data_IF_971647030047
#
_entry.id   IF_971647030047
#
_cell.length_a   1.000
_cell.length_b   1.000
_cell.length_c   1.000
_cell.angle_alpha   90.00
_cell.angle_beta   90.00
_cell.angle_gamma   90.00
#
_symmetry.space_group_name_H-M   'P 1'
#
loop_
_entity.id
_entity.type
_entity.pdbx_description
1 polymer ?
#
# COMPACT_ATOMS: atom_id res chain seq x y z
N UNK A 1 -11.80 6.01 -39.31
CA UNK A 1 -10.76 6.34 -39.90
C UNK A 1 -9.70 5.77 -38.73
N UNK A 2 -8.85 5.18 -39.61
CA UNK A 2 -7.90 5.29 -38.73
C UNK A 2 -7.01 6.36 -37.95
N UNK A 3 -7.60 6.36 -36.83
CA UNK A 3 -6.30 7.39 -36.21
C UNK A 3 -4.82 7.05 -35.68
N UNK A 4 -3.91 7.24 -36.31
CA UNK A 4 -2.60 6.48 -36.28
C UNK A 4 -2.45 7.43 -34.68
N UNK A 5 -2.06 6.64 -33.89
CA UNK A 5 -1.43 7.23 -32.47
C UNK A 5 -0.48 7.69 -32.32
N UNK A 6 -0.80 9.04 -31.53
CA UNK A 6 0.51 9.99 -31.36
C UNK A 6 1.85 8.81 -30.97
N UNK A 7 2.89 9.72 -31.41
CA UNK A 7 4.18 8.93 -31.15
C UNK A 7 5.07 9.48 -30.17
N UNK A 8 5.76 8.49 -29.39
CA UNK A 8 6.66 9.68 -28.34
C UNK A 8 7.87 8.64 -28.35
N UNK A 9 9.08 9.40 -28.75
CA UNK A 9 10.01 8.74 -28.89
C UNK A 9 11.57 8.93 -28.38
N UNK A 10 12.11 8.03 -27.55
CA UNK A 10 13.45 8.03 -26.61
C UNK A 10 14.49 8.72 -27.23
N UNK A 11 15.14 9.51 -26.54
CA UNK A 11 16.47 10.04 -27.18
C UNK A 11 17.47 8.86 -27.41
N UNK A 12 18.70 9.32 -28.08
CA UNK A 12 19.63 8.68 -28.43
C UNK A 12 20.77 7.44 -26.99
N UNK A 13 20.55 8.42 -26.25
CA UNK A 13 20.98 8.08 -24.99
C UNK A 13 20.15 7.05 -23.84
N UNK A 14 18.80 7.01 -24.08
CA UNK A 14 18.14 6.68 -23.62
C UNK A 14 18.15 4.81 -23.59
N UNK A 15 18.19 4.28 -22.33
CA UNK A 15 17.77 2.50 -22.29
C UNK A 15 16.98 2.26 -23.03
N UNK A 16 16.12 2.42 -24.03
CA UNK A 16 15.45 1.37 -24.96
C UNK A 16 15.28 -0.48 -24.34
N UNK A 17 16.60 -1.21 -24.04
CA UNK A 17 16.89 -2.34 -23.52
C UNK A 17 15.69 -2.29 -22.32
N UNK A 18 16.19 -1.72 -21.42
CA UNK A 18 15.19 -1.50 -20.38
C UNK A 18 13.94 -1.65 -20.37
N UNK A 19 13.57 -1.10 -21.30
CA UNK A 19 12.04 -0.79 -21.51
C UNK A 19 11.69 -2.20 -22.50
N UNK A 20 12.01 -2.69 -23.24
CA UNK A 20 11.78 -3.91 -24.00
C UNK A 20 12.10 -5.46 -22.91
N UNK A 21 12.75 -4.90 -22.14
CA UNK A 21 12.84 -6.11 -20.77
C UNK A 21 12.12 -5.79 -19.59
N UNK A 22 10.97 -4.97 -19.68
CA UNK A 22 9.46 -4.63 -19.25
C UNK A 22 9.77 -3.71 -18.40
N UNK A 23 10.63 -2.52 -17.99
CA UNK A 23 10.61 -1.76 -17.43
C UNK A 23 9.07 -0.68 -17.28
N UNK A 24 8.50 -0.58 -16.61
CA UNK A 24 7.49 0.09 -17.28
C UNK A 24 7.08 1.60 -17.16
N UNK A 25 8.32 2.00 -16.91
CA UNK A 25 8.10 3.68 -16.69
C UNK A 25 9.20 4.25 -17.85
N UNK A 26 8.41 5.23 -18.81
CA UNK A 26 9.64 6.27 -19.03
C UNK A 26 9.41 7.96 -18.40
N UNK A 27 10.61 8.40 -18.48
CA UNK A 27 11.34 9.71 -17.80
C UNK A 27 11.19 10.83 -18.59
N UNK A 28 10.85 11.97 -18.47
CA UNK A 28 11.24 13.30 -19.32
C UNK A 28 12.30 13.32 -19.57
N UNK A 29 13.62 12.96 -18.84
CA UNK A 29 14.97 13.11 -19.45
C UNK A 29 14.87 12.27 -20.42
N UNK A 30 14.23 11.67 -20.71
CA UNK A 30 14.65 9.92 -21.43
C UNK A 30 13.66 10.12 -22.94
N UNK A 31 12.85 10.87 -23.32
CA UNK A 31 12.07 11.40 -24.07
C UNK A 31 12.67 13.01 -25.01
N UNK A 32 12.39 12.54 -26.41
CA UNK A 32 12.05 14.20 -27.04
C UNK A 32 11.19 14.93 -27.16
N UNK A 33 11.14 15.61 -26.08
CA UNK A 33 9.28 16.69 -25.96
C UNK A 33 9.69 17.64 -26.87
N UNK A 34 9.12 17.53 -28.02
CA UNK A 34 9.08 18.43 -28.75
C UNK A 34 7.53 19.08 -28.89
N UNK A 35 6.92 19.65 -29.89
CA UNK A 35 5.82 20.37 -29.86
C UNK A 35 4.22 19.29 -29.82
N UNK A 36 4.69 18.22 -30.43
CA UNK A 36 3.98 17.26 -30.81
C UNK A 36 3.64 16.74 -29.94
N UNK A 37 4.83 15.96 -29.09
CA UNK A 37 5.07 15.32 -28.05
C UNK A 37 4.34 16.09 -26.88
N UNK A 38 4.38 17.01 -26.52
CA UNK A 38 4.16 17.92 -25.59
C UNK A 38 2.56 17.97 -25.88
N UNK A 39 2.04 18.20 -26.90
CA UNK A 39 0.46 18.73 -27.41
C UNK A 39 -0.28 17.21 -27.05
N UNK A 40 0.23 16.05 -26.71
CA UNK A 40 -0.59 14.77 -26.47
C UNK A 40 -1.52 14.87 -24.86
N UNK A 41 -2.35 14.80 -25.01
CA UNK A 41 -3.03 14.71 -23.85
C UNK A 41 -3.34 13.98 -22.74
N UNK A 42 -3.04 14.10 -21.18
CA UNK A 42 -2.73 13.32 -20.53
C UNK A 42 -3.43 12.20 -20.35
N UNK A 43 -3.15 10.89 -20.47
CA UNK A 43 -3.83 9.28 -20.39
C UNK A 43 -4.00 9.27 -21.95
N UNK A 44 -3.52 10.03 -22.92
CA UNK A 44 -3.85 9.31 -24.18
C UNK A 44 -2.91 8.01 -24.39
N UNK A 45 -3.45 7.18 -25.36
CA UNK A 45 -2.46 6.25 -25.84
C UNK A 45 -1.40 6.65 -26.63
N UNK A 46 -0.50 6.16 -27.09
CA UNK A 46 0.75 6.31 -27.64
C UNK A 46 1.77 5.24 -28.35
N UNK A 47 2.06 5.37 -29.36
CA UNK A 47 3.31 4.45 -29.50
C UNK A 47 4.37 4.58 -28.94
N UNK A 48 5.28 4.27 -28.04
CA UNK A 48 6.50 4.43 -28.00
C UNK A 48 7.88 3.59 -28.73
N UNK A 49 8.57 4.74 -29.78
CA UNK A 49 9.41 4.78 -30.19
C UNK A 49 10.78 4.65 -29.81
N UNK A 50 11.94 3.47 -30.16
CA UNK A 50 13.36 4.08 -30.03
C UNK A 50 14.01 4.98 -30.68
N UNK A 51 15.15 5.20 -30.20
CA UNK A 51 16.17 6.81 -30.71
C UNK A 51 16.24 6.35 -32.75
N UNK A 52 15.33 5.15 -33.34
CA UNK A 52 16.07 4.85 -34.60
C UNK A 52 14.58 4.75 -35.16
N UNK A 53 13.53 5.16 -34.50
CA UNK A 53 12.12 4.83 -34.98
C UNK A 53 11.45 3.91 -34.74
N UNK A 54 12.25 2.44 -34.15
CA UNK A 54 10.97 1.39 -34.39
C UNK A 54 10.95 1.33 -33.21
N UNK A 55 9.36 0.79 -33.32
CA UNK A 55 8.39 0.44 -32.38
C UNK A 55 8.55 -0.23 -31.29
N UNK A 56 8.55 -0.29 -29.93
CA UNK A 56 8.78 -0.45 -28.75
C UNK A 56 7.73 -1.17 -27.79
N UNK A 57 7.12 -0.21 -27.51
CA UNK A 57 5.91 -0.44 -26.77
C UNK A 57 4.61 0.65 -26.90
N UNK A 58 3.53 0.10 -26.41
CA UNK A 58 2.32 0.80 -26.30
C UNK A 58 2.02 1.39 -24.96
N UNK A 59 1.93 2.82 -25.02
CA UNK A 59 2.01 3.73 -23.40
C UNK A 59 0.96 4.60 -23.33
N UNK A 60 0.94 4.56 -22.47
CA UNK A 60 -0.07 5.90 -21.17
C UNK A 60 0.83 7.20 -21.16
N UNK A 61 0.40 8.09 -22.04
CA UNK A 61 1.06 9.49 -22.17
C UNK A 61 0.81 10.53 -21.08
N UNK A 62 1.41 11.13 -20.20
CA UNK A 62 1.48 12.59 -19.52
C UNK A 62 2.42 13.17 -19.77
N UNK A 63 2.54 14.21 -20.34
CA UNK A 63 3.66 15.14 -21.00
C UNK A 63 4.35 16.07 -19.35
N UNK A 64 2.91 16.41 -18.78
CA UNK A 64 2.94 17.15 -17.67
C UNK A 64 3.52 16.37 -16.18
N UNK A 65 4.25 15.23 -16.42
CA UNK A 65 4.59 14.63 -15.41
C UNK A 65 6.01 14.22 -15.36
N UNK A 66 6.80 14.09 -14.48
CA UNK A 66 8.18 13.59 -14.35
C UNK A 66 8.27 12.13 -15.28
N UNK A 67 7.26 11.16 -14.71
CA UNK A 67 6.89 10.01 -15.78
C UNK A 67 6.21 10.31 -16.85
N UNK A 68 6.99 10.44 -18.14
CA UNK A 68 5.84 11.17 -19.32
C UNK A 68 4.95 10.28 -19.75
N UNK A 69 5.74 8.89 -19.39
CA UNK A 69 4.82 7.82 -20.54
C UNK A 69 4.75 6.35 -19.21
N UNK A 70 3.55 6.18 -19.21
CA UNK A 70 3.22 4.40 -18.92
C UNK A 70 3.15 3.11 -19.85
N UNK A 71 4.36 1.99 -19.33
CA UNK A 71 3.72 1.05 -20.77
C UNK A 71 2.91 0.20 -20.17
N UNK A 72 1.75 0.02 -21.15
CA UNK A 72 0.64 -0.45 -20.98
C UNK A 72 0.89 -2.08 -21.91
N UNK A 73 1.35 -2.64 -22.93
CA UNK A 73 1.96 -3.46 -23.42
C UNK A 73 3.08 -2.76 -24.27
N UNK A 74 3.68 -4.13 -24.02
CA UNK A 74 5.24 -4.10 -24.98
C UNK A 74 5.09 -4.57 -26.75
N UNK A 75 3.93 -5.01 -26.90
CA UNK A 75 3.55 -5.15 -28.29
C UNK A 75 3.49 -3.83 -28.49
N UNK A 76 3.83 -3.48 -29.28
CA UNK A 76 3.59 -1.19 -30.21
C UNK A 76 1.94 -2.21 -31.02
N UNK A 77 1.60 -3.13 -31.54
CA UNK A 77 0.26 -3.37 -32.27
C UNK A 77 -0.74 -3.26 -31.49
N UNK A 78 -0.54 -3.59 -29.80
CA UNK A 78 -1.51 -4.30 -28.97
C UNK A 78 -3.00 -3.50 -29.31
N UNK A 79 -4.41 -3.94 -28.85
CA UNK A 79 -5.05 -3.33 -28.92
C UNK A 79 -5.96 -3.29 -27.24
N UNK A 80 -5.57 -1.56 -27.10
CA UNK A 80 -6.23 -1.32 -25.31
C UNK A 80 -7.35 -1.23 -25.59
N UNK A 81 -8.50 -2.73 -25.42
CA UNK A 81 -9.70 -2.81 -25.43
C UNK A 81 -10.05 -3.39 -24.48
N UNK A 82 -11.70 -3.35 -24.48
CA UNK A 82 -12.40 -4.32 -22.58
C UNK A 82 -11.72 -5.72 -23.21
N UNK A 83 -11.36 -6.36 -23.96
CA UNK A 83 -10.55 -7.82 -23.73
C UNK A 83 -9.14 -7.69 -23.08
N UNK A 84 -8.06 -6.53 -24.23
CA UNK A 84 -7.27 -6.77 -23.37
C UNK A 84 -7.52 -6.40 -22.01
N UNK A 85 -8.36 -5.72 -21.50
CA UNK A 85 -8.38 -5.45 -19.56
C UNK A 85 -9.06 -6.27 -19.06
N UNK A 86 -9.93 -7.18 -19.42
CA UNK A 86 -10.56 -8.43 -19.31
C UNK A 86 -8.85 -9.65 -19.26
N UNK A 87 -8.20 -9.87 -20.16
CA UNK A 87 -7.28 -10.83 -19.75
C UNK A 87 -5.81 -10.05 -18.51
N UNK A 88 -5.98 -8.83 -18.75
CA UNK A 88 -5.00 -8.34 -17.43
C UNK A 88 -5.27 -8.71 -16.20
N UNK A 89 -6.71 -8.77 -15.81
CA UNK A 89 -7.61 -8.46 -14.32
C UNK A 89 -8.25 -10.20 -14.16
N UNK A 90 -8.39 -10.68 -15.29
CA UNK A 90 -7.94 -11.94 -14.90
C UNK A 90 -7.52 -13.07 -14.75
N UNK A 91 -6.02 -12.47 -15.19
CA UNK A 91 -4.95 -12.85 -14.57
C UNK A 91 -4.98 -12.92 -13.10
N UNK A 92 -4.65 -11.80 -12.94
CA UNK A 92 -4.79 -11.00 -11.19
C UNK A 92 -5.54 -12.01 -10.41
N UNK A 93 -7.05 -11.76 -10.69
CA UNK A 93 -7.80 -12.34 -10.30
C UNK A 93 -7.57 -14.01 -10.11
N UNK A 94 -7.52 -14.55 -10.87
CA UNK A 94 -6.91 -16.28 -10.29
C UNK A 94 -5.73 -16.32 -9.97
N UNK A 95 -4.59 -15.38 -10.00
CA UNK A 95 -3.57 -15.44 -8.93
C UNK A 95 -4.29 -14.81 -7.41
N UNK A 96 -4.82 -14.13 -6.87
CA UNK A 96 -5.67 -13.84 -5.74
C UNK A 96 -6.46 -14.76 -5.46
N UNK A 97 -7.03 -15.61 -6.03
CA UNK A 97 -8.39 -17.00 -5.61
C UNK A 97 -7.26 -18.11 -5.71
N UNK A 98 -6.01 -18.55 -6.18
CA UNK A 98 -5.05 -19.41 -5.58
C UNK A 98 -4.39 -18.97 -4.13
N UNK A 99 -4.03 -17.81 -4.10
CA UNK A 99 -3.76 -17.73 -2.71
C UNK A 99 -4.58 -16.87 -1.48
N UNK A 100 -5.86 -16.63 -1.45
CA UNK A 100 -6.73 -16.44 -0.28
C UNK A 100 -7.83 -17.23 -0.51
N UNK A 101 -8.47 -18.07 0.38
CA UNK A 101 -9.44 -18.27 0.51
C UNK A 101 -10.51 -17.71 0.87
N UNK A 102 -10.57 -16.27 0.93
CA UNK A 102 -11.94 -15.31 0.95
C UNK A 102 -11.23 -13.72 0.54
N UNK A 103 -12.19 -13.57 -0.31
CA UNK A 103 -12.22 -12.42 -0.81
C UNK A 103 -12.06 -10.69 -0.41
N UNK A 104 -11.22 -11.01 0.51
CA UNK A 104 -10.49 -9.86 0.94
C UNK A 104 -9.19 -9.56 0.71
N UNK A 105 -8.90 -8.89 -0.24
CA UNK A 105 -7.24 -8.81 -1.14
C UNK A 105 -7.09 -7.70 -1.51
N UNK A 106 -6.03 -6.96 -2.27
CA UNK A 106 -5.61 -6.13 -3.25
C UNK A 106 -5.36 -6.85 -4.43
N UNK A 107 -6.62 -6.88 -5.18
CA UNK A 107 -6.69 -7.41 -7.03
C UNK A 107 -5.63 -6.52 -7.77
N UNK A 108 -5.93 -5.70 -7.79
CA UNK A 108 -4.94 -4.88 -8.73
C UNK A 108 -3.67 -4.15 -7.85
N UNK A 109 -2.56 -4.43 -8.23
CA UNK A 109 -1.52 -3.64 -7.92
C UNK A 109 -0.88 -3.01 -8.75
N UNK A 110 -1.11 -2.07 -9.70
CA UNK A 110 -0.71 -1.45 -10.52
C UNK A 110 0.29 -2.00 -11.42
N UNK A 111 1.08 -1.01 -11.78
CA UNK A 111 2.72 -1.57 -12.76
C UNK A 111 2.86 -3.13 -11.99
N UNK A 112 2.90 -3.92 -11.29
CA UNK A 112 3.05 -5.48 -11.15
C UNK A 112 1.98 -6.36 -11.93
N UNK A 113 0.85 -5.90 -11.94
CA UNK A 113 -0.21 -6.53 -12.55
C UNK A 113 -0.50 -6.46 -13.87
N UNK A 114 0.38 -5.42 -14.41
CA UNK A 114 0.37 -4.81 -15.47
C UNK A 114 -0.68 -3.79 -16.33
N UNK A 115 -1.19 -3.25 -15.17
CA UNK A 115 -2.44 -2.30 -15.16
C UNK A 115 -1.65 -0.67 -14.43
N UNK A 116 -0.98 -0.41 -15.16
CA UNK A 116 0.00 0.91 -14.51
C UNK A 116 -1.07 2.25 -14.17
N UNK A 117 -0.94 2.58 -12.61
CA UNK A 117 -1.80 3.17 -11.73
C UNK A 117 -2.95 2.91 -11.41
N UNK A 118 -3.25 1.80 -11.30
CA UNK A 118 -4.51 0.94 -10.93
C UNK A 118 -4.50 0.65 -9.80
N UNK A 119 -5.06 1.02 -8.80
CA UNK A 119 -5.19 0.02 -7.68
C UNK A 119 -6.70 -0.35 -7.15
N UNK A 120 -6.91 -1.70 -7.17
CA UNK A 120 -8.35 -2.32 -6.69
C UNK A 120 -8.15 -3.33 -5.35
N UNK A 121 -9.11 -2.97 -4.10
CA UNK A 121 -9.10 -3.41 -3.58
C UNK A 121 -10.56 -4.48 -3.23
N UNK A 122 -10.60 -5.38 -2.90
CA UNK A 122 -11.89 -6.71 -2.70
C UNK A 122 -12.10 -6.61 -1.26
N UNK A 123 -13.47 -6.44 -1.06
CA UNK A 123 -14.57 -6.02 0.10
C UNK A 123 -15.35 -7.16 -0.14
N UNK A 124 -15.69 -8.35 -0.03
CA UNK A 124 -16.62 -9.58 -0.65
C UNK A 124 -17.17 -9.24 -1.69
N UNK A 125 -17.87 -8.68 -2.16
CA UNK A 125 -18.75 -8.43 -2.81
C UNK A 125 -18.64 -6.63 -3.64
N UNK A 126 -18.16 -5.83 -3.01
CA UNK A 126 -17.64 -4.88 -3.21
C UNK A 126 -15.89 -4.29 -3.83
N UNK A 127 -15.85 -3.54 -4.68
CA UNK A 127 -14.28 -3.26 -5.30
C UNK A 127 -14.14 -2.32 -5.28
N UNK A 128 -12.89 -1.15 -4.27
CA UNK A 128 -12.84 -0.02 -4.29
C UNK A 128 -11.73 0.05 -5.21
N UNK A 129 -11.66 1.17 -6.64
CA UNK A 129 -10.86 1.72 -7.33
C UNK A 129 -10.18 2.79 -6.69
N UNK A 130 -8.23 3.05 -7.27
CA UNK A 130 -7.74 4.18 -7.43
C UNK A 130 -7.27 4.35 -8.14
N UNK A 131 -7.74 4.88 -9.46
CA UNK A 131 -7.54 5.33 -10.68
C UNK A 131 -6.53 6.18 -10.54
N UNK A 132 -5.30 6.52 -10.19
CA UNK A 132 -4.05 7.12 -9.95
C UNK A 132 -3.48 7.47 -11.34
N UNK A 133 -3.02 7.53 -12.13
CA UNK A 133 -2.90 7.86 -13.88
C UNK A 133 -4.03 8.36 -14.77
N UNK A 134 -3.65 9.40 -15.02
CA UNK A 134 -5.05 10.01 -16.64
C UNK A 134 -5.25 8.90 -17.06
N UNK A 135 -4.90 7.81 -18.03
CA UNK A 135 -4.93 7.02 -18.68
C UNK A 135 -5.99 6.16 -17.45
N UNK A 136 -5.70 5.86 -16.47
CA UNK A 136 -6.95 4.77 -15.39
C UNK A 136 -8.14 5.71 -14.92
N UNK A 137 -7.76 7.14 -15.00
CA UNK A 137 -9.31 8.05 -14.84
C UNK A 137 -10.12 7.91 -15.95
N UNK A 138 -9.40 8.26 -17.00
CA UNK A 138 -9.96 8.31 -18.43
C UNK A 138 -10.62 7.24 -18.73
N UNK A 139 -10.35 5.78 -18.28
CA UNK A 139 -10.79 4.73 -18.19
C UNK A 139 -11.85 3.81 -17.38
N UNK A 140 -11.69 4.11 -16.22
CA UNK A 140 -12.20 4.23 -14.93
C UNK A 140 -13.69 3.50 -15.07
N UNK A 141 -14.82 3.96 -15.75
CA UNK A 141 -16.30 3.12 -16.21
C UNK A 141 -15.54 1.93 -16.38
N UNK A 142 -15.23 2.20 -17.81
CA UNK A 142 -14.44 0.61 -18.25
C UNK A 142 -14.08 -0.17 -17.77
N UNK A 143 -13.04 -0.09 -16.61
CA UNK A 143 -12.34 -0.95 -15.69
C UNK A 143 -13.17 -1.38 -14.93
N UNK A 144 -14.62 -0.37 -14.35
CA UNK A 144 -15.48 -1.22 -13.42
C UNK A 144 -16.18 -2.10 -13.81
N UNK A 145 -16.75 -2.00 -14.96
CA UNK A 145 -17.51 -2.68 -16.09
C UNK A 145 -16.78 -4.36 -15.91
N UNK A 146 -15.65 -4.24 -16.58
CA UNK A 146 -15.14 -5.16 -16.73
C UNK A 146 -14.17 -5.91 -15.27
N UNK A 147 -13.72 -5.03 -14.42
CA UNK A 147 -13.71 -5.68 -13.18
C UNK A 147 -15.25 -6.10 -12.30
N UNK A 148 -16.06 -5.69 -12.60
CA UNK A 148 -17.69 -6.61 -11.96
C UNK A 148 -17.45 -8.01 -13.05
N UNK A 149 -17.52 -7.71 -14.16
CA UNK A 149 -17.50 -8.70 -15.32
C UNK A 149 -16.58 -10.11 -14.92
N UNK A 150 -15.81 -10.01 -14.39
CA UNK A 150 -14.44 -10.86 -14.18
C UNK A 150 -14.92 -11.34 -12.56
N UNK A 151 -14.77 -10.68 -11.88
CA UNK A 151 -14.95 -10.72 -10.74
C UNK A 151 -16.60 -11.45 -9.78
N UNK A 152 -17.53 -11.16 -10.61
CA UNK A 152 -18.97 -11.07 -10.08
C UNK A 152 -18.99 -10.19 -8.99
N UNK A 153 -18.41 -9.46 -8.75
CA UNK A 153 -18.95 -8.29 -7.96
C UNK A 153 -19.85 -7.64 -8.26
N UNK A 154 -20.63 -6.83 -7.23
CA UNK A 154 -22.15 -6.04 -7.95
C UNK A 154 -21.42 -4.86 -7.43
N UNK A 155 -20.77 -4.24 -6.51
CA UNK A 155 -20.62 -2.81 -6.66
C UNK A 155 -19.41 -2.56 -6.45
N UNK A 156 -18.87 -1.14 -7.24
CA UNK A 156 -17.23 -1.03 -7.81
C UNK A 156 -17.80 0.79 -7.08
N UNK A 157 -16.89 1.14 -6.16
CA UNK A 157 -16.26 2.40 -5.64
C UNK A 157 -14.90 2.91 -6.05
N UNK A 158 -14.96 4.46 -6.82
CA UNK A 158 -14.03 5.02 -6.99
C UNK A 158 -13.66 6.29 -5.79
N UNK A 159 -12.64 5.55 -5.11
CA UNK A 159 -11.95 6.80 -4.25
C UNK A 159 -10.43 7.03 -4.83
N UNK A 160 -10.84 8.29 -4.92
CA UNK A 160 -9.85 9.77 -5.90
C UNK A 160 -9.02 10.09 -5.33
N UNK A 161 -8.72 9.54 -3.68
CA UNK A 161 -7.91 10.42 -2.90
C UNK A 161 -6.55 9.81 -2.99
N UNK A 162 -5.50 10.80 -2.70
CA UNK A 162 -4.10 10.37 -2.84
C UNK A 162 -3.58 11.98 -3.29
N UNK A 163 -1.74 11.49 -3.42
CA UNK A 163 -1.17 12.61 -3.28
C UNK A 163 -0.08 11.96 -5.20
N UNK A 164 -0.56 10.46 -5.93
CA UNK A 164 -0.31 10.56 -6.86
C UNK A 164 -1.12 11.38 -7.80
N UNK A 165 -2.40 11.26 -7.52
CA UNK A 165 -3.65 11.58 -8.67
C UNK A 165 -3.27 13.36 -8.72
N UNK A 166 -2.89 13.69 -7.62
CA UNK A 166 -2.67 15.27 -7.54
C UNK A 166 -1.17 15.40 -8.35
N UNK A 167 -0.87 14.69 -8.28
CA UNK A 167 0.74 14.96 -9.65
C UNK A 167 0.62 14.67 -10.69
N UNK A 168 -0.49 13.55 -10.86
CA UNK A 168 -1.01 13.49 -12.23
C UNK A 168 -2.07 14.80 -12.70
N UNK A 169 -2.34 15.89 -11.94
CA UNK A 169 -3.12 17.04 -12.51
C UNK A 169 -5.11 16.35 -12.27
N UNK A 170 -4.94 15.17 -11.67
CA UNK A 170 -6.42 14.79 -11.62
C UNK A 170 -7.33 15.21 -9.90
N UNK A 171 -9.19 15.32 -10.27
CA UNK A 171 -9.47 15.81 -9.26
C UNK A 171 -9.32 14.76 -8.20
N UNK A 172 -10.15 14.99 -7.21
CA UNK A 172 -10.38 14.05 -5.75
C UNK A 172 -12.01 13.76 -5.59
N UNK A 173 -12.58 13.55 -6.70
CA UNK A 173 -13.96 13.15 -6.46
C UNK A 173 -14.35 11.66 -6.95
N UNK A 174 -14.88 11.25 -5.09
CA UNK A 174 -14.86 10.13 -4.54
C UNK A 174 -16.48 9.65 -5.47
N UNK A 175 -17.16 8.31 -5.68
CA UNK A 175 -18.27 8.12 -5.75
C UNK A 175 -18.19 6.40 -6.19
N UNK A 176 -19.63 6.34 -6.19
CA UNK A 176 -20.22 4.79 -6.86
C UNK A 176 -20.11 4.98 -8.44
N UNK A 177 -19.07 3.95 -9.10
CA UNK A 177 -19.42 4.03 -10.21
C UNK A 177 -20.22 2.34 -10.86
N UNK A 178 -20.02 1.40 -10.19
CA UNK A 178 -21.54 0.69 -10.24
C UNK A 178 -22.02 0.16 -9.05
N UNK A 179 -23.86 -0.09 -8.82
CA UNK A 179 -24.51 -0.54 -8.13
C UNK A 179 -24.13 0.21 -6.67
N UNK A 180 -24.67 -0.09 -5.22
CA UNK A 180 -24.25 0.78 -4.39
C UNK A 180 -23.55 0.32 -3.14
N UNK A 181 -22.08 0.78 -3.52
CA UNK A 181 -21.20 0.10 -2.41
C UNK A 181 -21.75 0.55 -0.79
N UNK A 182 -21.42 -0.44 0.21
CA UNK A 182 -21.72 -0.41 1.35
C UNK A 182 -20.74 1.18 2.27
N UNK A 183 -21.16 1.79 2.85
CA UNK A 183 -20.30 2.77 3.65
C UNK A 183 -19.31 2.02 4.56
N UNK A 184 -19.81 1.05 5.31
CA UNK A 184 -18.61 0.00 5.83
C UNK A 184 -18.94 -1.30 5.92
N UNK A 185 -17.74 -2.26 5.99
CA UNK A 185 -17.50 -3.68 5.94
C UNK A 185 -16.72 -4.13 6.85
N UNK A 186 -17.33 -5.23 7.18
CA UNK A 186 -16.70 -6.71 8.24
C UNK A 186 -15.94 -7.21 7.51
N UNK A 187 -14.24 -7.05 7.49
CA UNK A 187 -13.46 -7.88 6.62
C UNK A 187 -13.07 -8.81 8.23
N UNK A 188 -12.92 -10.28 7.67
CA UNK A 188 -12.21 -11.35 8.63
C UNK A 188 -11.00 -11.68 7.62
N UNK A 189 -10.10 -11.27 8.50
CA UNK A 189 -8.28 -11.47 8.13
C UNK A 189 -7.92 -12.08 9.01
N UNK A 190 -7.24 -13.35 9.01
CA UNK A 190 -5.88 -13.58 10.04
C UNK A 190 -6.36 -13.97 11.72
N UNK A 191 -8.27 -14.50 11.54
CA UNK A 191 -8.85 -14.72 12.65
C UNK A 191 -9.55 -13.84 13.45
N UNK A 192 -9.27 -12.22 13.09
CA UNK A 192 -9.47 -11.56 13.38
C UNK A 192 -10.71 -10.65 12.31
N UNK A 193 -11.44 -9.73 13.34
CA UNK A 193 -12.52 -8.71 12.20
C UNK A 193 -11.82 -7.63 12.02
N UNK A 194 -11.75 -7.28 11.24
CA UNK A 194 -11.52 -5.55 11.04
C UNK A 194 -13.07 -5.14 10.68
N UNK A 195 -12.83 -3.63 10.88
CA UNK A 195 -14.14 -2.42 10.13
C UNK A 195 -13.03 -1.61 8.99
N UNK A 196 -14.37 -1.93 7.59
CA UNK A 196 -12.95 -1.25 6.63
C UNK A 196 -14.18 -0.28 6.51
N UNK A 197 -13.51 1.12 6.57
CA UNK A 197 -15.23 2.30 5.89
C UNK A 197 -14.36 2.25 4.30
N UNK A 198 -15.08 2.09 2.90
CA UNK A 198 -15.19 2.27 1.60
C UNK A 198 -15.11 3.68 1.68
N UNK A 199 -16.63 4.33 2.26
CA UNK A 199 -16.70 5.80 1.36
C UNK A 199 -15.56 6.67 2.09
N UNK A 200 -16.11 6.92 3.36
CA UNK A 200 -15.01 7.95 4.25
C UNK A 200 -13.49 7.66 4.41
N UNK A 201 -13.01 5.91 4.45
CA UNK A 201 -11.72 5.86 5.14
C UNK A 201 -10.81 6.36 4.45
N UNK A 202 -9.34 6.59 4.88
CA UNK A 202 -7.97 6.67 4.20
C UNK A 202 -7.87 5.15 3.09
N UNK A 203 -7.28 6.03 2.03
CA UNK A 203 -7.25 5.25 1.18
C UNK A 203 -8.35 4.36 0.27
N UNK A 204 -8.31 3.13 0.49
CA UNK A 204 -9.18 1.74 -0.08
C UNK A 204 -10.08 1.83 1.28
N UNK A 205 -9.81 1.75 2.85
CA UNK A 205 -10.40 1.51 4.07
C UNK A 205 -9.71 0.81 4.95
N UNK A 206 -8.81 -0.50 4.36
CA UNK A 206 -8.15 -0.84 5.02
C UNK A 206 -6.16 -1.29 4.49
N UNK A 207 -5.76 -1.88 5.40
CA UNK A 207 -4.32 -1.98 4.53
C UNK A 207 -4.32 -3.66 4.48
N UNK A 208 -4.03 -4.06 3.59
CA UNK A 208 -3.99 -5.83 3.02
C UNK A 208 -2.42 -5.99 3.52
N UNK A 209 -1.79 -4.94 3.12
CA UNK A 209 -0.30 -5.12 2.83
C UNK A 209 0.31 -5.73 4.11
N UNK A 210 -0.10 -5.20 5.38
CA UNK A 210 0.15 -5.76 6.87
C UNK A 210 -0.32 -6.98 6.94
N UNK A 211 -1.26 -7.44 6.01
CA UNK A 211 -1.39 -9.18 6.43
C UNK A 211 -0.90 -10.32 6.67
N UNK A 212 0.74 -10.35 6.54
CA UNK A 212 1.55 -11.52 6.85
C UNK A 212 1.88 -11.17 8.67
N UNK A 213 2.47 -9.54 8.35
CA UNK A 213 3.21 -9.26 9.90
C UNK A 213 2.22 -8.89 10.65
N UNK A 214 0.79 -8.88 10.25
CA UNK A 214 -0.44 -8.85 11.44
C UNK A 214 -0.60 -10.82 12.00
N UNK A 215 -0.48 -11.43 10.83
CA UNK A 215 -0.15 -13.11 10.95
C UNK A 215 0.66 -13.39 11.97
N UNK A 216 2.27 -12.65 11.74
CA UNK A 216 2.97 -12.97 12.58
C UNK A 216 2.96 -12.23 14.05
N UNK A 217 2.39 -11.06 14.52
CA UNK A 217 2.43 -10.59 15.38
C UNK A 217 1.24 -11.81 16.48
N UNK A 218 0.65 -11.91 15.75
CA UNK A 218 -0.39 -12.94 16.09
C UNK A 218 -0.07 -14.01 17.48
N UNK A 219 1.21 -14.11 16.60
CA UNK A 219 1.45 -15.55 16.97
C UNK A 219 2.75 -15.71 18.27
N UNK A 220 3.18 -14.26 18.66
CA UNK A 220 4.07 -13.55 19.51
C UNK A 220 3.25 -13.29 20.89
N UNK A 221 2.00 -13.06 20.37
CA UNK A 221 0.66 -12.36 21.34
C UNK A 221 -0.44 -13.18 22.23
N UNK A 222 0.16 -14.49 22.86
CA UNK A 222 -0.84 -15.23 23.10
C UNK A 222 -0.34 -15.08 24.79
N UNK A 223 -1.49 -14.67 25.59
CA UNK A 223 -1.41 -14.36 27.06
C UNK A 223 -0.82 -13.27 27.44
N UNK A 224 -0.34 -12.23 26.45
CA UNK A 224 0.42 -11.06 26.52
C UNK A 224 -0.66 -10.29 26.32
N UNK A 225 -0.06 -9.07 26.73
CA UNK A 225 -0.37 -7.47 27.26
C UNK A 225 0.29 -6.75 25.65
N UNK A 226 -0.91 -6.10 24.72
CA UNK A 226 -0.29 -5.98 23.70
C UNK A 226 -0.39 -4.35 23.52
N UNK A 227 0.40 -3.54 23.06
CA UNK A 227 0.67 -1.90 22.67
C UNK A 227 0.86 -1.92 20.80
N UNK A 228 -0.19 -1.35 20.64
CA UNK A 228 -0.53 -1.42 18.80
C UNK A 228 -0.38 0.84 18.49
N UNK A 229 0.57 0.87 18.12
CA UNK A 229 1.07 2.47 17.94
C UNK A 229 1.01 2.75 16.40
N UNK A 230 0.38 3.76 16.01
CA UNK A 230 -0.58 4.01 14.86
C UNK A 230 -1.29 2.94 14.41
N UNK A 231 -2.44 2.93 15.17
CA UNK A 231 -3.01 1.38 15.19
C UNK A 231 -3.90 1.62 13.85
N UNK A 232 -4.09 2.95 13.51
CA UNK A 232 -5.54 2.74 12.55
C UNK A 232 -6.53 2.36 12.80
N UNK A 233 -6.82 1.03 12.12
CA UNK A 233 -7.90 0.41 12.45
C UNK A 233 -7.75 -1.11 13.61
N UNK A 234 -6.77 -0.82 14.25
CA UNK A 234 -6.74 -1.67 14.98
C UNK A 234 -5.87 -2.81 13.92
N UNK A 235 -5.08 -2.93 13.19
CA UNK A 235 -4.25 -3.71 12.42
C UNK A 235 -3.64 -5.07 13.24
N UNK A 236 -2.73 -4.38 14.33
CA UNK A 236 -2.04 -5.65 14.84
C UNK A 236 -2.89 -6.01 16.37
N UNK A 237 -3.15 -5.03 16.60
CA UNK A 237 -3.75 -4.92 17.92
C UNK A 237 -5.13 -5.99 17.94
N UNK A 238 -5.88 -6.08 16.99
CA UNK A 238 -7.20 -6.88 16.69
C UNK A 238 -6.54 -8.30 16.47
N UNK A 239 -5.13 -8.42 14.93
CA UNK A 239 -4.69 -9.33 15.02
C UNK A 239 -4.32 -10.53 16.58
N UNK A 240 -3.62 -9.75 17.40
CA UNK A 240 -2.91 -9.87 18.53
C UNK A 240 -4.05 -10.40 19.20
N UNK A 241 -5.28 -10.22 19.73
CA UNK A 241 -6.45 -10.64 20.10
C UNK A 241 -7.37 -11.68 19.61
N UNK A 242 -7.12 -11.84 18.37
CA UNK A 242 -7.41 -12.89 17.35
C UNK A 242 -6.26 -14.40 17.83
N UNK A 243 -4.95 -13.88 18.39
CA UNK A 243 -4.17 -14.84 18.37
C UNK A 243 -4.00 -15.44 19.78
N UNK A 244 -4.85 -14.91 20.74
CA UNK A 244 -5.22 -15.39 22.09
C UNK A 244 -4.06 -13.97 23.12
N UNK A 245 -4.07 -12.92 22.77
CA UNK A 245 -3.36 -12.12 23.69
C UNK A 245 -4.52 -11.81 25.18
N UNK A 246 -4.40 -11.49 25.88
CA UNK A 246 -4.69 -11.01 26.84
C UNK A 246 -5.39 -10.06 26.85
N UNK A 247 -5.36 -8.77 26.63
CA UNK A 247 -5.66 -7.56 26.13
C UNK A 247 -4.74 -6.46 25.13
N UNK A 248 -5.12 -5.81 24.32
CA UNK A 248 -4.61 -4.73 23.62
C UNK A 248 -5.30 -3.06 23.50
N UNK A 249 -4.21 -2.53 24.17
CA UNK A 249 -4.36 -1.25 23.64
C UNK A 249 -4.24 -0.57 22.39
N UNK A 250 -4.75 0.29 21.69
CA UNK A 250 -4.59 0.78 20.10
C UNK A 250 -4.39 2.22 20.29
N UNK A 251 -3.21 2.44 19.71
CA UNK A 251 -2.72 4.42 19.60
C UNK A 251 -2.77 4.61 18.66
N UNK A 252 -4.06 5.69 17.99
CA UNK A 252 -4.01 6.73 16.98
C UNK A 252 -4.45 7.64 16.88
N UNK A 253 -4.12 9.02 16.47
CA UNK A 253 -4.36 9.83 15.97
C UNK A 253 -6.21 10.69 15.44
N UNK A 254 -6.27 9.56 14.95
CA UNK A 254 -7.42 9.51 13.89
C UNK A 254 -8.72 8.78 15.06
N UNK A 255 -9.76 9.60 15.11
CA UNK A 255 -10.91 8.78 16.28
C UNK A 255 -11.85 8.21 15.75
N UNK A 256 -11.76 8.25 14.12
CA UNK A 256 -12.77 7.36 13.22
C UNK A 256 -12.40 6.41 13.11
N UNK A 257 -10.86 5.96 12.97
CA UNK A 257 -10.19 5.00 12.70
C UNK A 257 -10.23 4.02 14.11
N UNK A 258 -9.98 4.44 15.28
CA UNK A 258 -10.08 4.14 16.37
C UNK A 258 -11.54 3.29 16.73
N UNK A 259 -12.71 3.79 16.33
CA UNK A 259 -13.83 3.77 16.45
C UNK A 259 -14.31 2.38 15.64
N UNK A 260 -13.57 2.51 14.25
CA UNK A 260 -13.76 0.74 13.65
C UNK A 260 -12.80 -0.10 14.55
N UNK A 261 -11.81 0.47 15.01
CA UNK A 261 -10.84 -0.46 15.75
C UNK A 261 -11.90 -1.51 16.83
N UNK A 262 -12.51 -0.56 17.43
CA UNK A 262 -13.62 -0.83 18.61
C UNK A 262 -14.67 -1.70 18.34
N UNK A 263 -15.18 -1.40 17.15
CA UNK A 263 -16.08 -2.11 16.30
C UNK A 263 -16.18 -3.08 15.52
N UNK A 264 -14.63 -3.66 15.49
CA UNK A 264 -13.45 -4.83 15.06
C UNK A 264 -13.86 -6.00 16.18
N UNK A 265 -13.25 -5.31 17.29
CA UNK A 265 -13.32 -5.85 18.80
C UNK A 265 -14.40 -6.38 19.14
N UNK A 266 -15.31 -5.68 19.37
CA UNK A 266 -16.67 -6.09 19.41
C UNK A 266 -17.57 -7.26 18.60
N UNK A 267 -17.13 -7.27 17.29
CA UNK A 267 -17.62 -8.12 16.61
C UNK A 267 -17.02 -9.21 16.68
N UNK A 268 -15.29 -9.48 16.82
CA UNK A 268 -14.79 -10.40 17.79
C UNK A 268 -15.20 -10.98 19.12
N UNK A 269 -16.44 -10.44 19.72
CA UNK A 269 -16.85 -10.77 21.32
C UNK A 269 -15.51 -10.15 22.49
N UNK A 270 -14.78 -9.20 21.71
CA UNK A 270 -13.07 -9.18 22.49
C UNK A 270 -13.22 -7.72 23.28
N UNK A 271 -14.24 -6.66 22.86
CA UNK A 271 -14.85 -5.28 23.57
C UNK A 271 -13.99 -5.16 25.23
N UNK A 272 -14.20 -6.32 25.82
CA UNK A 272 -13.76 -5.70 27.57
C UNK A 272 -11.94 -5.86 27.22
N UNK A 273 -11.13 -6.60 26.36
CA UNK A 273 -9.90 -6.62 26.01
C UNK A 273 -9.48 -5.79 24.96
N UNK A 274 -9.97 -4.68 24.49
CA UNK A 274 -9.47 -3.70 23.61
C UNK A 274 -10.15 -2.41 23.79
N UNK A 275 -9.03 -1.88 24.18
CA UNK A 275 -8.70 -0.01 24.77
C UNK A 275 -7.91 0.47 23.76
N UNK A 276 -8.78 2.00 23.37
CA UNK A 276 -7.90 2.45 22.78
C UNK A 276 -7.59 3.94 23.43
N UNK A 277 -6.72 4.83 22.66
CA UNK A 277 -6.19 5.65 23.09
C UNK A 277 -5.94 6.78 22.47
N UNK A 278 -6.48 7.97 21.94
CA UNK A 278 -6.45 9.05 20.86
C UNK A 278 -5.75 9.81 21.38
N UNK A 279 -4.05 9.81 20.45
CA UNK A 279 -3.49 11.33 20.28
C UNK A 279 -2.52 11.21 19.98
N UNK A 280 -1.25 12.05 19.63
CA UNK A 280 -0.10 11.81 19.13
C UNK A 280 1.01 10.48 19.55
N UNK A 281 1.22 9.83 19.00
CA UNK A 281 1.93 8.42 19.36
C UNK A 281 3.42 8.67 19.97
N UNK A 282 3.67 9.87 19.81
CA UNK A 282 5.33 10.33 20.62
C UNK A 282 4.68 10.65 21.63
N UNK A 283 4.24 11.42 22.24
CA UNK A 283 3.06 12.07 23.64
C UNK A 283 2.75 10.44 24.13
N UNK A 284 1.92 9.86 23.66
CA UNK A 284 1.22 8.75 24.59
C UNK A 284 2.38 7.68 24.40
N UNK A 285 3.60 7.07 23.98
CA UNK A 285 4.21 6.61 24.28
C UNK A 285 5.48 7.04 25.81
N UNK A 286 5.36 8.10 25.47
CA UNK A 286 6.59 8.57 26.64
C UNK A 286 5.62 8.95 27.67
N UNK A 287 4.25 9.41 28.06
CA UNK A 287 3.39 9.35 29.19
C UNK A 287 3.06 7.61 29.63
N UNK A 288 3.08 6.50 28.97
CA UNK A 288 3.34 5.26 29.43
C UNK A 288 4.58 5.45 29.71
N UNK A 289 5.59 5.16 29.31
CA UNK A 289 6.57 4.99 29.59
C UNK A 289 7.68 5.69 30.89
N UNK A 290 6.66 7.23 31.15
CA UNK A 290 6.62 7.98 32.31
C UNK A 290 6.28 7.10 33.53
N UNK A 291 4.88 6.84 33.33
CA UNK A 291 3.70 5.77 34.12
C UNK A 291 4.37 4.38 34.65
N UNK A 292 5.54 3.81 34.03
CA UNK A 292 6.10 2.75 34.31
C UNK A 292 5.39 1.55 33.42
N UNK A 293 4.79 1.80 32.56
CA UNK A 293 4.04 0.69 31.52
C UNK A 293 4.97 -0.18 30.83
N UNK A 294 4.51 -1.54 30.81
CA UNK A 294 5.12 -1.98 29.99
C UNK A 294 4.25 -3.55 29.25
N UNK A 295 4.34 -3.74 28.22
CA UNK A 295 4.10 -4.80 27.06
C UNK A 295 4.11 -5.61 27.02
N UNK A 296 4.53 -7.04 26.63
CA UNK A 296 4.72 -8.23 25.82
C UNK A 296 5.10 -8.26 24.92
N UNK A 297 3.94 -8.00 23.94
CA UNK A 297 4.11 -7.40 22.33
C UNK A 297 4.68 -5.84 22.44
N UNK A 298 4.95 -5.16 22.00
CA UNK A 298 4.95 -3.76 21.14
C UNK A 298 4.97 -3.58 19.81
N UNK A 299 3.70 -2.75 19.24
CA UNK A 299 3.72 -2.68 17.65
C UNK A 299 3.97 -1.16 17.18
N UNK A 300 5.01 -0.81 16.31
CA UNK A 300 5.09 0.68 15.74
C UNK A 300 5.02 0.77 14.37
N UNK A 301 3.67 0.76 13.48
CA UNK A 301 4.17 1.04 12.46
C UNK A 301 3.78 2.46 11.56
N UNK A 302 4.44 3.47 11.72
CA UNK A 302 4.20 4.75 11.94
C UNK A 302 3.95 5.11 10.00
N UNK A 303 3.27 6.14 9.60
CA UNK A 303 3.14 6.64 8.19
C UNK A 303 4.68 7.03 7.35
N UNK A 304 5.26 7.07 6.51
CA UNK A 304 6.52 7.31 5.66
C UNK A 304 6.74 8.66 6.25
N UNK A 305 8.11 8.26 7.02
CA UNK A 305 9.16 9.36 7.67
C UNK A 305 9.99 9.86 6.80
N UNK A 306 10.04 8.52 5.21
CA UNK A 306 11.08 9.38 4.45
C UNK A 306 10.36 8.76 3.03
N UNK A 307 9.92 9.69 2.46
CA UNK A 307 8.99 9.83 1.37
C UNK A 307 9.87 9.94 -0.56
N UNK A 308 11.03 10.42 0.11
CA UNK A 308 12.16 10.82 -0.89
C UNK A 308 13.21 10.67 -0.20
N UNK A 309 14.12 10.62 -1.29
CA UNK A 309 15.76 10.60 -1.17
C UNK A 309 15.76 11.54 -0.38
N UNK A 310 15.32 12.86 -0.49
CA UNK A 310 15.87 14.49 0.38
C UNK A 310 15.49 14.20 1.72
N UNK A 311 14.13 13.51 2.28
CA UNK A 311 13.50 13.59 3.58
C UNK A 311 14.03 12.25 4.03
N UNK A 312 15.40 11.54 3.75
CA UNK A 312 15.56 9.75 4.08
C UNK A 312 16.29 10.44 5.54
N UNK A 313 17.71 11.17 5.42
CA UNK A 313 18.03 11.40 7.08
C UNK A 313 17.28 11.83 8.31
N UNK A 314 16.23 12.63 7.66
CA UNK A 314 15.18 13.46 8.98
C UNK A 314 14.27 12.14 9.13
N UNK A 315 13.78 11.14 7.99
CA UNK A 315 12.99 10.36 8.45
C UNK A 315 13.39 8.75 9.40
N UNK A 316 15.08 8.54 8.64
CA UNK A 316 15.26 7.99 9.40
C UNK A 316 15.59 8.11 11.28
N UNK A 317 15.82 9.86 11.95
CA UNK A 317 16.20 9.88 13.31
C UNK A 317 14.59 9.48 13.26
N UNK A 318 13.40 10.25 13.08
CA UNK A 318 11.68 9.70 12.92
C UNK A 318 11.66 8.56 13.54
N UNK A 319 12.58 7.16 12.61
CA UNK A 319 12.62 6.00 13.27
C UNK A 319 13.21 5.23 14.23
N UNK A 320 14.32 5.81 14.68
CA UNK A 320 15.16 6.00 15.29
C UNK A 320 14.36 6.36 17.06
N UNK A 321 14.01 7.32 16.48
CA UNK A 321 12.82 8.03 18.16
C UNK A 321 12.00 6.92 18.55
N UNK A 322 11.03 6.40 17.11
CA UNK A 322 9.96 5.13 17.41
C UNK A 322 10.64 4.62 18.07
N UNK A 323 11.67 3.75 17.64
CA UNK A 323 12.45 2.72 18.07
C UNK A 323 12.95 2.76 19.36
N UNK A 324 13.27 4.10 20.06
CA UNK A 324 13.76 4.27 21.42
C UNK A 324 12.48 4.18 22.10
N UNK A 325 11.75 4.93 21.90
CA UNK A 325 9.90 5.17 22.91
C UNK A 325 9.50 4.03 22.74
N UNK A 326 9.20 2.90 21.84
CA UNK A 326 8.56 2.03 21.34
C UNK A 326 9.40 0.64 22.65
N UNK A 327 10.58 0.54 22.02
CA UNK A 327 11.72 -0.12 22.96
C UNK A 327 11.47 0.05 24.73
N UNK A 328 11.46 1.13 25.12
CA UNK A 328 11.05 1.09 26.12
C UNK A 328 10.12 0.68 27.20
N UNK A 329 9.08 0.54 26.19
CA UNK A 329 7.68 -0.46 26.81
C UNK A 329 7.36 -1.58 26.94
N UNK A 330 8.49 -1.97 25.89
CA UNK A 330 8.86 -3.69 26.02
C UNK A 330 9.10 -4.30 27.42
N UNK A 331 8.40 -5.44 28.07
CA UNK A 331 8.47 -6.40 29.13
C UNK A 331 9.88 -7.17 29.11
N UNK A 332 10.58 -7.31 30.07
CA UNK A 332 11.93 -8.47 30.34
C UNK A 332 11.32 -9.41 29.53
N UNK A 333 11.81 -10.22 28.08
CA UNK A 333 11.28 -11.21 27.68
C UNK A 333 9.96 -11.02 26.67
N UNK A 334 9.77 -9.95 26.43
CA UNK A 334 8.63 -9.19 25.24
C UNK A 334 9.36 -9.09 23.78
N UNK A 335 8.55 -9.00 23.06
CA UNK A 335 8.84 -8.57 21.71
C UNK A 335 8.33 -7.00 21.18
N UNK A 336 9.25 -6.45 20.50
CA UNK A 336 8.72 -5.41 19.72
C UNK A 336 9.09 -5.55 18.35
N UNK A 337 8.06 -5.10 17.31
CA UNK A 337 7.67 -5.04 16.18
C UNK A 337 8.14 -3.63 15.52
N UNK A 338 9.04 -3.15 14.75
CA UNK A 338 8.82 -2.24 13.93
C UNK A 338 8.44 -1.60 12.67
N UNK A 339 7.65 -1.28 11.94
CA UNK A 339 7.58 -0.93 10.30
C UNK A 339 7.90 0.24 9.64
N UNK A 340 8.12 -0.07 8.58
CA UNK A 340 8.74 1.31 7.59
C UNK A 340 7.57 1.01 6.25
N UNK A 341 6.62 2.00 5.82
CA UNK A 341 6.19 1.90 4.40
C UNK A 341 6.45 3.17 3.40
N UNK A 342 8.27 3.18 4.34
CA UNK A 342 9.24 4.21 3.11
C UNK A 342 10.09 3.38 2.58
N UNK A 343 9.37 3.46 1.34
CA UNK A 343 10.83 2.83 0.18
C UNK A 343 12.00 3.69 0.07
N UNK A 344 12.30 4.82 0.07
CA UNK A 344 13.54 5.51 0.03
C UNK A 344 14.73 4.62 1.27
N UNK A 345 13.77 4.82 2.24
CA UNK A 345 14.26 3.86 3.77
C UNK A 345 14.79 2.46 2.90
N UNK A 346 15.81 2.35 2.71
CA UNK A 346 16.29 0.68 2.69
C UNK A 346 16.67 -0.38 3.96
N UNK A 347 16.02 -1.82 3.80
CA UNK A 347 15.95 -2.13 4.87
C UNK A 347 17.09 -2.20 5.91
N UNK A 348 18.52 -2.45 5.49
CA UNK A 348 19.74 -2.11 5.92
C UNK A 348 19.69 -0.72 7.08
N UNK A 349 19.34 0.46 6.03
CA UNK A 349 18.98 2.01 6.92
C UNK A 349 18.03 1.54 8.13
N UNK A 350 16.92 1.48 7.55
CA UNK A 350 16.13 1.47 8.86
C UNK A 350 16.12 0.17 9.68
N UNK A 351 16.59 -1.25 9.74
CA UNK A 351 17.56 -2.17 10.53
C UNK A 351 18.24 -1.42 11.43
N UNK A 352 18.85 -0.85 10.99
CA UNK A 352 20.35 -0.01 11.96
C UNK A 352 19.52 1.65 12.61
N UNK A 353 18.56 2.24 12.03
CA UNK A 353 17.81 2.89 12.65
C UNK A 353 17.32 2.58 14.42
N UNK A 354 17.05 1.83 13.41
CA UNK A 354 15.89 0.63 14.61
C UNK A 354 16.90 0.52 15.89
N UNK A 355 17.73 -0.40 16.24
CA UNK A 355 18.57 -0.69 16.70
C UNK A 355 19.69 0.58 17.23
N UNK A 356 19.87 1.31 16.69
CA UNK A 356 20.04 2.43 17.51
C UNK A 356 19.17 2.37 18.51
N UNK A 357 17.98 3.06 17.56
CA UNK A 357 16.89 3.22 19.21
C UNK A 357 16.75 2.60 20.02
N UNK A 358 16.48 0.80 19.95
CA UNK A 358 16.65 0.13 21.13
C UNK A 358 18.10 0.42 21.94
N UNK A 359 19.27 0.33 21.48
CA UNK A 359 20.73 0.71 21.91
C UNK A 359 20.04 1.63 22.93
N UNK A 360 19.76 2.74 22.59
CA UNK A 360 19.57 4.50 23.57
C UNK A 360 18.24 3.69 24.50
N UNK A 361 17.56 2.78 24.21
CA UNK A 361 16.71 2.47 25.43
C UNK A 361 16.91 1.50 26.33
N UNK A 362 18.29 1.23 26.10
CA UNK A 362 19.10 0.05 26.95
C UNK A 362 18.69 -1.69 26.72
N UNK A 363 17.54 -1.41 25.70
CA UNK A 363 16.69 -2.79 25.37
C UNK A 363 17.01 -3.11 24.14
N UNK A 364 18.12 -4.32 23.97
CA UNK A 364 19.28 -5.12 23.40
C UNK A 364 18.16 -5.94 22.60
N UNK A 365 17.95 -6.61 21.59
CA UNK A 365 17.63 -7.70 20.93
C UNK A 365 17.61 -8.55 20.04
N UNK A 366 17.04 -9.92 19.87
CA UNK A 366 17.49 -10.25 18.75
C UNK A 366 16.48 -10.22 17.80
N UNK A 367 16.93 -10.25 16.07
CA UNK A 367 16.10 -9.87 15.42
C UNK A 367 15.45 -11.39 15.13
N UNK A 368 14.04 -11.60 15.35
CA UNK A 368 13.52 -12.80 15.30
C UNK A 368 12.89 -13.07 13.60
N UNK A 369 12.95 -11.88 13.31
CA UNK A 369 11.70 -12.07 11.84
C UNK A 369 12.10 -10.81 10.81
N UNK A 370 12.39 -10.76 10.02
CA UNK A 370 11.77 -9.65 8.93
C UNK A 370 10.55 -9.67 7.96
N UNK A 371 9.93 -8.79 7.95
CA UNK A 371 8.64 -9.04 6.96
C UNK A 371 8.54 -7.86 5.64
N UNK A 372 7.52 -8.25 4.73
CA UNK A 372 7.02 -7.37 3.84
C UNK A 372 5.70 -7.00 3.47
N UNK A 373 5.40 -6.93 2.29
CA UNK A 373 3.83 -6.77 2.04
C UNK A 373 3.69 -7.97 1.62
N UNK A 374 2.28 -8.22 1.56
CA UNK A 374 1.60 -9.86 1.68
C UNK A 374 1.71 -9.79 -0.48
N UNK A 375 1.56 -10.69 -0.50
CA UNK A 375 1.74 -11.76 -1.99
C UNK A 375 0.42 -11.14 -2.48
N UNK A 376 -0.61 -10.24 -2.30
CA UNK A 376 -1.42 -9.40 -3.07
C UNK A 376 -1.04 -8.47 -3.10
N UNK A 377 0.30 -7.68 -2.88
CA UNK A 377 1.00 -6.45 -2.74
C UNK A 377 2.42 -7.34 -4.02
N UNK A 378 2.16 -7.68 -5.42
CA UNK A 378 3.56 -7.79 -5.81
C UNK A 378 4.25 -6.72 -5.92
N UNK A 379 5.82 -7.30 -5.60
CA UNK A 379 6.69 -6.22 -6.36
C UNK A 379 6.83 -6.57 -8.13
N UNK A 380 6.88 -5.38 -8.37
CA UNK A 380 7.15 -5.04 -9.99
C UNK A 380 8.87 -5.13 -10.22
N UNK A 381 9.30 -6.27 -10.48
CA UNK A 381 11.22 -6.60 -10.30
C UNK A 381 11.83 -5.85 -10.77
N UNK A 382 11.97 -4.85 -11.58
CA UNK A 382 12.63 -3.55 -11.85
C UNK A 382 11.60 -2.27 -11.58
N UNK A 383 10.52 -2.36 -10.68
CA UNK A 383 10.95 -1.07 -9.80
C UNK A 383 10.79 -1.23 -8.04
N UNK A 384 11.97 -0.76 -7.58
CA UNK A 384 12.38 -1.40 -6.38
C UNK A 384 11.17 -0.22 -4.96
N UNK A 385 10.65 0.38 -5.70
CA UNK A 385 9.68 1.76 -5.11
C UNK A 385 8.32 0.32 -4.85
N UNK A 386 8.10 -0.53 -5.36
CA UNK A 386 6.84 -1.71 -5.35
C UNK A 386 7.25 -2.41 -4.02
N UNK A 387 8.69 -2.41 -3.62
CA UNK A 387 8.94 -2.94 -2.14
C UNK A 387 8.76 -2.34 -0.96
N UNK A 388 7.72 -1.51 -0.75
CA UNK A 388 8.24 -0.11 0.14
C UNK A 388 7.66 -0.85 1.56
N UNK A 389 7.26 -1.86 2.09
CA UNK A 389 6.82 -1.78 3.42
C UNK A 389 8.18 -2.93 3.73
N UNK A 390 8.26 -2.82 5.12
CA UNK A 390 9.30 -3.18 6.06
C UNK A 390 8.76 -3.57 7.39
N UNK A 391 9.02 -4.64 7.68
CA UNK A 391 8.25 -5.03 9.33
C UNK A 391 9.83 -5.94 10.01
N UNK A 392 10.24 -5.52 11.00
CA UNK A 392 11.52 -5.78 11.84
C UNK A 392 11.06 -6.48 12.90
N UNK A 393 11.01 -7.57 13.67
CA UNK A 393 10.15 -7.97 15.30
C UNK A 393 11.50 -8.25 15.92
N UNK A 394 12.02 -7.80 16.88
CA UNK A 394 12.95 -8.51 17.87
C UNK A 394 12.26 -9.01 19.35
N UNK A 395 13.34 -10.09 19.73
CA UNK A 395 13.22 -10.66 21.22
C UNK A 395 14.05 -9.44 21.70
N UNK A 396 13.00 -8.98 23.25
CA UNK A 396 13.93 -8.37 24.07
C UNK A 396 14.01 -8.68 25.44
N UNK A 397 15.45 -9.50 25.57
CA UNK A 397 15.24 -10.31 26.59
C UNK A 397 15.09 -9.35 27.93
#
# INVERSE_FOLDING_TARGET
MDTQLPTLRLKPKADAKRIRHGFPWVYGDDIVLDRRSRAVAPGTLAQLEDSERNPIALVAANSSTRIVARVLDLNPEAQIDAAWLRAKIAQSFALRSRLFDAPYYRLIHAEADGLPGVIVDRFDDTLVIQPNTAWAEANCAQLADVLAEVTGCTSVFKNAQGRARVTEGLDDVNGPLLGTPPSKVAVPMNGATYMADLVGGQKTGLFYDQRPNHAFAARLAPGGQVLDVFSHVGGFGLAALAGGAQSALAVDGSAPALALAEEGAAAMGRADAFTTTRGDAFDVMTALSTAGETFDLVVADPPAFAPSKQALATGLRAYERVAKLAASLVAPGGYLILCSCSHAAELSKFRAACVRGMGRAGRPGALVYTGFAGPDHPMHPQLAETGYLKALAFHCP
#
